data_IF_064592920656
#
_entry.id   IF_064592920656
#
_cell.length_a   1.000
_cell.length_b   1.000
_cell.length_c   1.000
_cell.angle_alpha   90.00
_cell.angle_beta   90.00
_cell.angle_gamma   90.00
#
_symmetry.space_group_name_H-M   'P 1'
#
loop_
_entity.id
_entity.type
_entity.pdbx_description
1 polymer ?
#
# COMPACT_ATOMS: atom_id res chain seq x y z
N UNK A 1 12.58 5.42 14.69
CA UNK A 1 11.88 3.92 15.19
C UNK A 1 12.67 2.48 14.50
N UNK A 2 13.32 2.48 15.16
CA UNK A 2 14.83 1.71 14.06
C UNK A 2 15.19 0.36 14.62
N UNK A 3 14.39 -0.29 15.90
CA UNK A 3 15.05 -1.14 16.85
C UNK A 3 13.57 -2.27 16.64
N UNK A 4 12.13 -1.91 16.54
CA UNK A 4 10.94 -2.62 16.55
C UNK A 4 10.97 -3.44 15.12
N UNK A 5 11.29 -2.75 14.18
CA UNK A 5 11.37 -3.08 12.80
C UNK A 5 12.27 -4.27 12.35
N UNK A 6 13.29 -4.17 12.46
CA UNK A 6 14.53 -5.49 12.57
C UNK A 6 14.22 -6.28 13.35
N UNK A 7 13.44 -6.54 14.72
CA UNK A 7 13.17 -7.45 15.13
C UNK A 7 11.84 -8.43 14.77
N UNK A 8 11.11 -7.73 14.09
CA UNK A 8 9.55 -7.91 13.42
C UNK A 8 9.95 -9.02 12.53
N UNK A 9 11.07 -8.96 11.56
CA UNK A 9 10.90 -9.51 10.48
C UNK A 9 11.02 -10.64 10.44
N UNK A 10 11.67 -11.45 11.29
CA UNK A 10 12.36 -12.94 11.68
C UNK A 10 11.03 -13.56 11.82
N UNK A 11 9.82 -13.25 11.97
CA UNK A 11 8.98 -13.66 12.54
C UNK A 11 7.75 -13.88 11.85
N UNK A 12 8.28 -13.30 10.47
CA UNK A 12 7.22 -13.25 9.08
C UNK A 12 7.08 -14.75 8.66
N UNK A 13 6.10 -15.02 8.22
CA UNK A 13 5.63 -16.50 8.46
C UNK A 13 5.77 -17.62 9.04
N UNK A 14 5.96 -17.36 10.20
CA UNK A 14 6.64 -18.22 11.76
C UNK A 14 5.33 -19.39 12.28
N UNK A 15 5.18 -20.30 11.79
CA UNK A 15 3.78 -21.30 12.38
C UNK A 15 4.00 -21.89 14.08
N UNK A 16 5.34 -21.23 14.29
CA UNK A 16 5.39 -21.62 15.78
C UNK A 16 5.42 -20.92 16.82
N UNK A 17 4.93 -19.65 16.01
CA UNK A 17 4.91 -18.38 17.07
C UNK A 17 3.76 -17.47 17.05
N UNK A 18 3.09 -17.86 15.63
CA UNK A 18 1.81 -17.06 15.44
C UNK A 18 0.88 -17.93 15.73
N UNK A 19 -0.76 -16.39 15.92
CA UNK A 19 -1.79 -16.97 16.63
C UNK A 19 -2.80 -16.73 15.52
N UNK A 20 -2.54 -15.77 14.48
CA UNK A 20 -3.53 -16.08 13.77
C UNK A 20 -3.26 -16.57 11.78
N UNK A 21 -3.90 -17.13 10.93
CA UNK A 21 -3.81 -17.19 10.07
C UNK A 21 -4.29 -16.46 8.51
N UNK A 22 -3.78 -15.63 7.75
CA UNK A 22 -3.94 -14.77 6.54
C UNK A 22 -4.29 -16.03 5.29
N UNK A 23 -4.83 -15.72 4.99
CA UNK A 23 -5.51 -16.66 3.60
C UNK A 23 -6.25 -15.66 2.55
N UNK A 24 -5.11 -15.83 1.35
CA UNK A 24 -5.60 -15.30 -0.04
C UNK A 24 -5.43 -16.08 -1.40
N UNK A 25 -6.17 -16.30 -2.12
CA UNK A 25 -6.53 -17.30 -3.20
C UNK A 25 -6.24 -18.68 -2.67
N UNK A 26 -4.77 -19.52 -3.41
CA UNK A 26 -4.48 -20.83 -2.59
C UNK A 26 -3.23 -20.37 -1.56
N UNK A 27 -2.89 -19.60 -1.37
CA UNK A 27 -1.97 -18.79 -0.06
C UNK A 27 -2.45 -18.51 1.50
N UNK A 28 -1.17 -19.15 1.78
CA UNK A 28 -1.66 -18.83 3.41
C UNK A 28 -0.07 -17.93 3.94
N UNK A 29 -0.43 -17.36 4.81
CA UNK A 29 0.59 -16.91 5.73
C UNK A 29 0.15 -16.85 7.51
N UNK A 30 1.30 -17.46 8.11
CA UNK A 30 1.05 -17.44 9.83
C UNK A 30 1.59 -16.12 9.96
N UNK A 31 0.44 -15.27 10.34
CA UNK A 31 1.17 -13.70 11.44
C UNK A 31 0.84 -13.95 12.63
N UNK A 32 0.96 -12.78 13.14
CA UNK A 32 0.69 -12.28 14.54
C UNK A 32 -0.16 -11.15 15.30
N UNK A 33 -1.01 -11.18 15.52
CA UNK A 33 -2.07 -9.98 15.73
C UNK A 33 -1.64 -9.08 16.38
N UNK A 34 -0.94 -9.42 17.31
CA UNK A 34 -0.59 -7.92 18.18
C UNK A 34 0.18 -6.78 16.95
N UNK A 35 1.25 -7.40 16.11
CA UNK A 35 1.59 -6.75 14.77
C UNK A 35 0.30 -6.15 14.08
N UNK A 36 -0.85 -6.82 13.53
CA UNK A 36 -1.46 -6.73 12.46
C UNK A 36 -2.75 -5.47 13.39
N UNK A 37 -2.99 -5.76 14.76
CA UNK A 37 -3.42 -4.89 15.26
C UNK A 37 -2.57 -3.40 15.64
N UNK A 38 -1.21 -3.45 15.99
CA UNK A 38 -0.46 -2.14 16.03
C UNK A 38 -0.63 -1.11 14.44
N UNK A 39 -0.56 -2.23 13.41
CA UNK A 39 -0.23 -1.29 12.12
C UNK A 39 -1.80 -1.27 11.63
N UNK A 40 -2.72 -1.83 11.74
CA UNK A 40 -4.06 -1.64 10.84
C UNK A 40 -5.45 -1.63 11.98
N UNK A 41 -5.64 -0.71 12.18
CA UNK A 41 -7.10 -0.56 12.77
C UNK A 41 -8.20 -1.60 12.12
N UNK A 42 -8.27 -1.55 10.55
CA UNK A 42 -9.01 -2.62 10.42
C UNK A 42 -8.75 -4.13 10.49
N UNK A 43 -7.85 -5.27 11.11
CA UNK A 43 -7.47 -5.74 11.28
C UNK A 43 -7.43 -6.21 13.06
N UNK A 44 -7.33 -5.09 13.56
CA UNK A 44 -7.66 -4.44 15.13
C UNK A 44 -9.24 -4.85 15.18
N UNK A 45 -10.12 -4.00 14.49
CA UNK A 45 -11.65 -4.44 14.38
C UNK A 45 -11.76 -5.83 14.27
N UNK A 46 -11.28 -6.79 13.19
CA UNK A 46 -11.63 -7.69 12.86
C UNK A 46 -11.71 -8.54 13.75
N UNK A 47 -10.30 -8.51 14.96
CA UNK A 47 -10.55 -9.65 16.06
C UNK A 47 -10.60 -9.11 17.33
N UNK A 48 -11.37 -7.94 17.13
CA UNK A 48 -11.61 -7.13 18.56
C UNK A 48 -12.63 -7.88 18.92
N UNK A 49 -12.66 -9.00 20.28
CA UNK A 49 -13.33 -10.12 21.05
C UNK A 49 -14.23 -10.84 19.96
N UNK A 50 -15.27 -11.58 20.99
CA UNK A 50 -15.69 -12.50 20.13
C UNK A 50 -16.85 -12.71 19.15
N UNK A 51 -17.14 -11.60 19.07
CA UNK A 51 -18.54 -11.21 18.00
C UNK A 51 -17.92 -11.65 16.10
N UNK A 52 -16.83 -11.29 16.07
CA UNK A 52 -16.66 -12.20 14.63
C UNK A 52 -16.32 -13.16 14.44
N UNK A 53 -16.27 -13.93 13.70
CA UNK A 53 -15.98 -15.46 13.24
C UNK A 53 -14.91 -15.74 13.22
N UNK A 54 -13.94 -14.75 12.81
CA UNK A 54 -12.26 -14.61 12.22
C UNK A 54 -11.51 -14.30 13.69
N UNK A 55 -12.54 -13.93 15.27
CA UNK A 55 -11.92 -13.73 16.43
C UNK A 55 -11.73 -15.12 17.02
N UNK A 56 -12.60 -16.02 16.52
CA UNK A 56 -13.09 -17.34 17.14
C UNK A 56 -12.22 -18.60 16.45
N UNK A 57 -12.39 -18.16 14.60
CA UNK A 57 -11.41 -19.11 13.98
C UNK A 57 -9.93 -18.83 13.81
N UNK A 58 -9.45 -17.80 14.11
CA UNK A 58 -8.03 -17.19 14.11
C UNK A 58 -7.56 -17.35 12.35
N UNK A 59 -8.80 -17.64 11.76
CA UNK A 59 -8.56 -17.15 10.36
C UNK A 59 -8.99 -16.13 9.64
N UNK A 60 -8.29 -14.95 8.55
CA UNK A 60 -8.66 -13.96 7.91
C UNK A 60 -8.43 -13.71 6.67
N UNK A 61 -9.37 -14.03 5.68
CA UNK A 61 -9.50 -13.77 3.89
C UNK A 61 -9.14 -12.70 3.97
N UNK A 62 -7.76 -12.43 2.87
CA UNK A 62 -7.69 -10.74 2.09
C UNK A 62 -8.32 -11.10 0.78
N UNK A 63 -9.25 -10.76 0.17
CA UNK A 63 -9.36 -10.70 -1.11
C UNK A 63 -9.18 -9.12 -2.17
N UNK A 64 -9.74 -9.71 -3.46
CA UNK A 64 -10.13 -8.46 -4.31
C UNK A 64 -8.39 -7.85 -4.85
N UNK A 65 -7.09 -8.40 -4.19
CA UNK A 65 -5.48 -8.06 -4.58
C UNK A 65 -4.59 -9.12 -5.09
N UNK A 66 -3.82 -9.01 -5.90
CA UNK A 66 -3.11 -9.79 -6.29
C UNK A 66 -2.28 -10.43 -5.26
N UNK A 67 -1.91 -11.56 -5.41
CA UNK A 67 -0.99 -12.02 -4.20
C UNK A 67 0.08 -11.11 -4.01
N UNK A 68 1.04 -10.83 -4.88
CA UNK A 68 2.04 -10.24 -4.71
C UNK A 68 1.91 -9.03 -4.18
N UNK A 69 0.80 -7.85 -4.29
CA UNK A 69 0.45 -7.02 -3.34
C UNK A 69 -0.09 -7.44 -2.03
N UNK A 70 -0.56 -8.21 -1.58
CA UNK A 70 -0.85 -8.57 -0.59
C UNK A 70 0.05 -8.94 0.39
N UNK A 71 1.12 -9.91 -0.41
CA UNK A 71 2.29 -10.10 0.19
C UNK A 71 3.27 -8.72 0.17
N UNK A 72 3.22 -8.23 -0.09
CA UNK A 72 3.87 -6.63 0.15
C UNK A 72 3.13 -5.51 1.35
N UNK A 73 2.05 -5.51 1.49
CA UNK A 73 1.76 -5.32 2.61
C UNK A 73 2.00 -6.02 3.91
N UNK A 74 1.88 -7.43 4.13
CA UNK A 74 1.99 -8.06 5.16
C UNK A 74 2.85 -8.00 5.48
N UNK A 75 4.59 -8.29 4.50
CA UNK A 75 5.88 -7.95 4.95
C UNK A 75 6.20 -6.22 5.08
N UNK A 76 5.35 -5.54 4.62
CA UNK A 76 5.80 -4.29 5.62
C UNK A 76 5.40 -4.19 6.63
N UNK A 77 4.20 -4.83 7.18
CA UNK A 77 4.36 -4.75 8.49
C UNK A 77 4.86 -5.14 9.58
N UNK A 78 5.68 -6.23 8.92
CA UNK A 78 6.74 -7.01 9.65
C UNK A 78 8.08 -6.20 9.54
N UNK A 79 8.10 -4.93 9.04
CA UNK A 79 9.21 -3.97 8.52
C UNK A 79 10.16 -4.53 7.56
N UNK A 80 9.74 -5.08 6.68
CA UNK A 80 10.43 -5.31 5.01
C UNK A 80 10.13 -3.97 4.76
N UNK A 81 11.00 -3.57 3.72
CA UNK A 81 10.95 -1.73 2.85
C UNK A 81 10.42 -2.25 1.70
N UNK A 82 8.91 -1.41 1.21
CA UNK A 82 8.47 -1.59 0.22
C UNK A 82 9.59 -1.21 -1.16
N UNK A 83 9.90 -1.99 -2.29
CA UNK A 83 10.47 -1.80 -3.14
C UNK A 83 9.86 -2.52 -4.49
N UNK A 84 10.57 -1.83 -5.46
CA UNK A 84 10.47 -2.38 -6.87
C UNK A 84 12.24 -3.01 -7.00
N UNK A 85 11.93 -3.88 -7.98
CA UNK A 85 13.03 -4.99 -8.74
C UNK A 85 13.80 -3.67 -9.58
N UNK A 86 15.43 -4.21 -9.60
CA UNK A 86 16.45 -3.22 -9.82
C UNK A 86 16.32 -2.96 -11.57
N UNK A 87 15.13 -3.59 -12.45
CA UNK A 87 14.78 -2.93 -13.64
C UNK A 87 13.79 -2.63 -14.09
N UNK A 88 13.31 -1.09 -13.28
CA UNK A 88 11.71 -0.51 -13.02
C UNK A 88 11.69 0.24 -13.98
N UNK A 89 10.61 0.23 -14.93
CA UNK A 89 10.25 1.36 -15.80
C UNK A 89 8.99 0.65 -16.43
N UNK A 90 8.66 -0.33 -15.69
CA UNK A 90 7.03 -0.28 -16.78
C UNK A 90 5.41 -0.36 -15.95
N UNK A 91 4.82 -0.60 -16.84
CA UNK A 91 3.57 -0.50 -16.20
C UNK A 91 2.87 -1.33 -15.33
N UNK A 92 3.63 -2.13 -15.49
CA UNK A 92 3.49 -3.63 -14.65
C UNK A 92 3.78 -2.81 -12.86
N UNK A 93 4.96 -2.32 -12.50
CA UNK A 93 5.55 -1.39 -11.96
C UNK A 93 4.39 -0.29 -11.10
N UNK A 94 3.99 0.65 -12.03
CA UNK A 94 3.16 1.04 -11.87
C UNK A 94 1.29 1.04 -11.35
N UNK A 95 1.08 -0.11 -11.89
CA UNK A 95 -0.25 -0.92 -11.27
C UNK A 95 -0.08 -1.60 -10.07
N UNK A 96 1.53 -2.37 -9.83
CA UNK A 96 1.76 -2.74 -8.62
C UNK A 96 1.80 -1.91 -7.39
N UNK A 97 2.15 -0.45 -7.36
CA UNK A 97 2.71 0.19 -6.80
C UNK A 97 0.92 1.04 -6.34
N UNK A 98 0.04 1.00 -7.04
CA UNK A 98 -1.23 1.69 -7.63
C UNK A 98 -2.17 0.58 -6.26
N UNK A 99 -2.10 -0.81 -6.83
CA UNK A 99 -2.68 -1.98 -5.65
C UNK A 99 -2.14 -1.69 -4.09
N UNK A 100 -0.60 -1.74 -4.14
CA UNK A 100 -0.19 -1.83 -2.81
C UNK A 100 -0.75 -0.17 -1.95
N UNK A 101 -0.85 0.86 -3.18
CA UNK A 101 -1.27 2.05 -2.43
C UNK A 101 -3.16 2.22 -1.77
N UNK A 102 -3.93 1.10 -2.94
CA UNK A 102 -5.30 1.08 -2.60
C UNK A 102 -5.61 0.03 -1.13
N UNK A 103 -4.65 -0.64 -1.27
CA UNK A 103 -4.61 -1.87 -0.25
C UNK A 103 -4.31 -1.44 0.98
N UNK A 104 -2.88 -0.03 1.00
CA UNK A 104 -2.79 0.23 2.03
C UNK A 104 -3.79 1.53 2.92
N UNK A 105 -4.75 1.74 1.88
CA UNK A 105 -5.64 2.85 1.77
C UNK A 105 -6.63 1.86 3.25
N UNK A 106 -7.13 0.55 2.05
CA UNK A 106 -8.44 -0.17 2.78
C UNK A 106 -7.58 -0.60 4.02
N UNK A 107 -6.67 -1.31 4.33
CA UNK A 107 -6.66 -1.04 5.69
C UNK A 107 -5.86 -0.11 6.47
N UNK A 108 -5.96 0.92 6.32
CA UNK A 108 -5.31 1.99 7.11
C UNK A 108 -3.69 2.06 7.80
N UNK A 109 -3.23 1.54 6.54
CA UNK A 109 -1.70 1.92 6.64
C UNK A 109 -1.22 2.52 6.41
N UNK A 110 -1.23 3.79 7.37
CA UNK A 110 -1.09 5.11 6.55
C UNK A 110 0.78 4.65 6.06
N UNK A 111 1.81 4.42 6.70
CA UNK A 111 2.83 4.16 6.56
C UNK A 111 3.15 3.48 5.00
N UNK A 112 2.60 2.59 4.84
CA UNK A 112 3.19 1.87 3.60
C UNK A 112 1.62 2.28 2.32
N UNK A 113 0.55 3.32 2.39
CA UNK A 113 0.50 3.98 1.09
C UNK A 113 1.81 5.19 1.22
N UNK A 114 1.85 6.01 2.01
CA UNK A 114 2.82 6.95 2.00
C UNK A 114 4.50 6.55 0.99
N UNK A 115 4.72 4.95 1.32
CA UNK A 115 5.69 4.51 0.93
C UNK A 115 5.49 3.96 -1.03
N UNK A 116 3.94 3.72 -0.80
CA UNK A 116 4.02 3.14 -2.16
C UNK A 116 3.91 4.57 -3.08
N UNK A 117 2.92 5.86 -2.65
CA UNK A 117 3.00 6.40 -3.47
C UNK A 117 4.69 7.44 -3.44
N UNK A 118 5.44 7.08 -2.91
CA UNK A 118 6.82 7.87 -2.97
C UNK A 118 7.85 6.98 -4.12
N UNK A 119 7.48 5.73 -4.14
CA UNK A 119 7.82 4.83 -5.18
C UNK A 119 7.25 5.62 -6.71
N UNK A 120 6.04 6.19 -6.42
CA UNK A 120 5.28 5.45 -7.68
C UNK A 120 5.96 6.88 -8.19
N UNK A 121 6.14 8.30 -7.42
CA UNK A 121 6.71 9.51 -8.06
C UNK A 121 7.96 9.19 -8.66
N UNK A 122 8.78 8.58 -8.16
CA UNK A 122 10.10 8.32 -8.40
C UNK A 122 10.25 7.48 -9.81
N UNK A 123 8.97 6.39 -10.19
CA UNK A 123 8.86 6.06 -11.26
C UNK A 123 8.14 6.81 -12.28
N UNK A 124 7.10 7.83 -11.67
CA UNK A 124 7.17 8.48 -12.85
C UNK A 124 8.14 9.60 -13.28
N UNK A 125 9.22 10.00 -12.68
CA UNK A 125 10.07 10.62 -12.92
C UNK A 125 11.18 10.11 -13.92
N UNK A 126 11.17 8.74 -13.88
CA UNK A 126 12.60 8.02 -14.53
C UNK A 126 11.74 7.66 -15.53
N UNK A 127 10.79 7.67 -16.04
CA UNK A 127 9.93 7.30 -17.17
C UNK A 127 9.71 8.27 -18.13
N UNK A 128 9.60 9.67 -17.49
CA UNK A 128 9.49 10.69 -18.39
C UNK A 128 10.18 11.39 -19.36
N UNK A 129 11.59 10.60 -18.75
CA UNK A 129 12.34 11.06 -20.53
C UNK A 129 11.99 10.25 -21.01
N UNK A 130 11.71 8.97 -21.29
CA UNK A 130 11.68 8.09 -22.77
C UNK A 130 10.00 8.34 -23.52
N UNK A 131 9.09 8.19 -23.02
CA UNK A 131 7.53 8.45 -23.79
C UNK A 131 6.54 8.43 -22.23
N UNK A 132 5.89 9.72 -22.98
CA UNK A 132 4.34 9.62 -21.98
C UNK A 132 2.88 8.80 -22.49
N UNK A 133 3.32 8.37 -23.45
CA UNK A 133 2.04 7.31 -23.47
C UNK A 133 1.85 6.29 -23.11
N UNK A 134 2.92 5.31 -22.36
CA UNK A 134 3.16 4.18 -21.77
C UNK A 134 1.99 3.79 -20.21
N UNK A 135 1.68 5.33 -20.18
CA UNK A 135 1.03 5.70 -18.04
C UNK A 135 -0.44 6.20 -18.34
N UNK A 136 -0.88 6.17 -19.33
CA UNK A 136 -2.09 7.25 -19.65
C UNK A 136 -3.42 6.53 -18.35
N UNK A 137 -3.33 5.47 -19.31
CA UNK A 137 -4.59 4.29 -18.54
C UNK A 137 -4.32 4.57 -16.89
N UNK A 138 -2.74 4.47 -16.01
CA UNK A 138 -3.04 4.20 -14.77
C UNK A 138 -3.29 5.82 -14.09
N UNK A 139 -2.73 6.64 -14.89
CA UNK A 139 -2.95 8.06 -14.61
C UNK A 139 -4.44 8.56 -14.39
N UNK A 140 -5.18 7.97 -15.48
CA UNK A 140 -6.43 7.99 -15.48
C UNK A 140 -7.40 7.20 -14.74
N UNK A 141 -6.85 5.98 -14.19
CA UNK A 141 -7.17 5.17 -12.95
C UNK A 141 -7.26 5.91 -11.24
N UNK A 142 -6.07 6.75 -11.41
CA UNK A 142 -5.84 7.14 -10.00
C UNK A 142 -6.31 8.47 -10.17
N UNK A 143 -6.91 9.28 -11.50
CA UNK A 143 -7.87 10.48 -11.07
C UNK A 143 -8.92 9.96 -10.78
N UNK A 144 -10.32 8.95 -11.31
CA UNK A 144 -10.82 8.07 -11.00
C UNK A 144 -11.58 7.77 -9.81
N UNK A 145 -10.20 7.09 -8.93
CA UNK A 145 -10.23 7.16 -7.33
C UNK A 145 -10.31 8.20 -6.66
N UNK A 146 -9.50 9.44 -7.13
CA UNK A 146 -9.18 10.74 -5.90
C UNK A 146 -10.96 10.90 -6.08
N UNK A 147 -11.31 11.17 -7.48
CA UNK A 147 -12.83 12.01 -7.04
C UNK A 147 -13.60 10.83 -6.76
N UNK A 148 -13.79 9.63 -6.91
CA UNK A 148 -14.88 8.64 -6.15
C UNK A 148 -14.84 8.94 -4.58
N UNK A 149 -13.77 9.12 -4.11
CA UNK A 149 -13.48 8.96 -2.39
C UNK A 149 -13.79 10.28 -2.08
N UNK A 150 -14.19 11.81 -3.25
CA UNK A 150 -13.85 12.73 -2.59
C UNK A 150 -12.83 13.10 -2.02
N UNK A 151 -11.61 12.54 -2.29
CA UNK A 151 -10.11 13.11 -2.03
C UNK A 151 -9.96 14.28 -2.67
N UNK A 152 -9.43 15.41 -2.10
CA UNK A 152 -9.39 16.98 -2.99
C UNK A 152 -8.35 16.90 -3.94
N UNK A 153 -8.77 17.29 -5.34
CA UNK A 153 -8.16 17.04 -6.21
C UNK A 153 -7.20 18.44 -6.30
N UNK A 154 -7.67 19.30 -5.55
CA UNK A 154 -6.52 20.99 -5.31
C UNK A 154 -5.91 21.11 -4.64
N UNK A 155 -4.73 20.25 -4.27
CA UNK A 155 -3.49 19.78 -3.73
C UNK A 155 -2.77 20.65 -3.91
N UNK A 156 -2.85 22.19 -4.60
CA UNK A 156 -2.24 23.65 -4.52
C UNK A 156 -2.38 24.13 -3.54
N UNK A 157 -3.46 24.71 -2.49
CA UNK A 157 -4.17 25.50 -1.50
C UNK A 157 -3.32 24.63 -0.26
N UNK A 158 -3.08 23.55 0.34
CA UNK A 158 -3.04 22.93 1.60
C UNK A 158 -1.50 23.20 2.01
N UNK A 159 -0.86 23.68 0.92
CA UNK A 159 0.71 23.47 0.84
C UNK A 159 1.75 24.33 1.70
N UNK A 160 1.21 25.41 2.89
CA UNK A 160 2.05 25.88 3.62
C UNK A 160 1.97 24.76 5.21
N UNK A 161 2.71 23.69 4.67
CA UNK A 161 3.14 22.62 5.77
C UNK A 161 3.22 21.93 6.31
N UNK A 162 2.19 20.92 5.11
CA UNK A 162 1.80 19.52 5.48
C UNK A 162 2.83 18.15 4.84
N UNK A 163 3.24 17.33 5.70
CA UNK A 163 3.56 16.32 5.22
C UNK A 163 3.36 15.30 4.25
N UNK A 164 2.03 15.56 3.82
CA UNK A 164 1.04 14.55 2.94
C UNK A 164 1.31 14.03 1.36
N UNK A 165 2.07 13.22 1.23
CA UNK A 165 2.41 12.99 -0.80
C UNK A 165 1.20 11.91 -0.88
N UNK A 166 0.57 12.70 -1.47
CA UNK A 166 -0.64 12.35 -2.49
C UNK A 166 -0.04 12.00 -3.52
N UNK A 167 -0.72 10.81 -4.35
CA UNK A 167 -0.36 10.26 -5.82
C UNK A 167 -0.59 11.02 -6.50
N UNK A 168 -1.90 11.88 -6.54
CA UNK A 168 -2.38 13.35 -7.70
C UNK A 168 -1.65 14.12 -7.59
N UNK A 169 -0.78 14.64 -6.37
CA UNK A 169 -0.16 15.87 -6.21
C UNK A 169 1.27 16.25 -7.16
N UNK A 170 1.31 14.29 -7.32
CA UNK A 170 2.26 14.12 -8.25
C UNK A 170 2.31 14.07 -9.52
N UNK A 171 0.73 13.37 -10.14
CA UNK A 171 0.43 13.22 -11.15
C UNK A 171 -0.17 15.04 -12.19
N UNK A 172 -0.45 15.78 -10.92
CA UNK A 172 -1.15 17.14 -11.58
C UNK A 172 -0.24 18.27 -11.12
N UNK A 173 1.07 18.46 -10.75
CA UNK A 173 2.40 18.95 -10.46
C UNK A 173 2.83 18.34 -12.25
N UNK A 174 2.50 16.86 -12.67
CA UNK A 174 3.26 16.94 -13.95
C UNK A 174 2.37 17.08 -15.14
N UNK A 175 1.05 17.31 -14.77
CA UNK A 175 -0.06 17.84 -16.28
C UNK A 175 0.51 19.45 -16.09
N UNK A 176 0.44 20.30 -15.28
CA UNK A 176 0.58 21.55 -15.42
C UNK A 176 1.85 22.05 -15.92
N UNK A 177 2.93 20.96 -15.65
CA UNK A 177 4.57 21.99 -16.12
C UNK A 177 4.44 21.47 -17.94
N UNK A 178 3.10 21.25 -18.47
CA UNK A 178 3.18 21.38 -19.65
C UNK A 178 2.08 22.06 -20.53
N UNK A 179 1.28 22.64 -19.53
CA UNK A 179 0.09 23.93 -20.11
C UNK A 179 1.15 25.82 -20.11
N UNK A 180 2.36 25.63 -19.93
CA UNK A 180 2.83 26.64 -20.12
C UNK A 180 4.16 27.09 -20.92
#
# INVERSE_FOLDING_TARGET
MTGHAAFARKFYNNPSTSDVTLTFGEERIHAHLDLLDEFSPVFRAAFKGDRFANAVTRDYAIQGYPQKVIHSMIRYVYGFELGLGEETTSEEDADFLLNVYLIGNEYKIQPLQAAAANLFEALLERVFYRDECQFKGIIETLLSFYRENELDEDLRGHWKGSTDYTLLGTVARFCDDRSS
#
